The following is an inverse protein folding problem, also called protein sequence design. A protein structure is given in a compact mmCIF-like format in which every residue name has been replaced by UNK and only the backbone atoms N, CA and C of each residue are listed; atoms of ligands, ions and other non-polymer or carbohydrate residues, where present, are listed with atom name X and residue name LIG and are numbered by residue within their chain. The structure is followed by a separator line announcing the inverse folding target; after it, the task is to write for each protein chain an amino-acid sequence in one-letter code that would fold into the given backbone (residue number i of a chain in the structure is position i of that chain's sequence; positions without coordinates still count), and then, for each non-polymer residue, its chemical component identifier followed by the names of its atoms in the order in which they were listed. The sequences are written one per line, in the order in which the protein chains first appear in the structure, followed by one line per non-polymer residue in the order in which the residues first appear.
data_IF_374881395028
#
_entry.id   IF_374881395028
#
_cell.length_a   1.000
_cell.length_b   1.000
_cell.length_c   1.000
_cell.angle_alpha   90.00
_cell.angle_beta   90.00
_cell.angle_gamma   90.00
#
_symmetry.space_group_name_H-M   'P 1'
#
loop_
_entity.id
_entity.type
_entity.pdbx_description
1 polymer ?
#
# COMPACT_ATOMS: atom_id res chain seq x y z
N UNK A 1 -15.17 12.59 -2.03
CA UNK A 1 -13.91 12.90 -1.44
C UNK A 1 -13.52 14.41 -2.00
N UNK A 2 -14.15 14.73 -3.16
CA UNK A 2 -12.77 16.52 -3.60
C UNK A 2 -14.37 17.08 -2.46
N UNK A 3 -15.31 16.99 -2.32
CA UNK A 3 -16.26 18.02 -1.32
C UNK A 3 -15.89 18.01 0.03
N UNK A 4 -15.32 16.80 0.67
CA UNK A 4 -14.77 16.33 1.83
C UNK A 4 -13.48 17.06 2.16
N UNK A 5 -12.65 17.35 1.06
CA UNK A 5 -10.97 17.87 1.11
C UNK A 5 -11.64 19.03 1.25
N UNK A 6 -12.80 19.73 0.56
CA UNK A 6 -12.94 21.27 0.09
C UNK A 6 -13.06 21.61 1.69
N UNK A 7 -13.99 20.64 2.19
CA UNK A 7 -14.40 21.16 3.52
C UNK A 7 -13.63 21.27 4.73
N UNK A 8 -12.11 19.95 4.63
CA UNK A 8 -11.52 20.33 5.45
C UNK A 8 -10.71 21.42 5.15
N UNK A 9 -10.17 22.15 3.80
CA UNK A 9 -9.26 23.04 3.91
C UNK A 9 -10.24 24.41 4.13
N UNK A 10 -11.45 24.63 3.74
CA UNK A 10 -12.31 25.78 4.61
C UNK A 10 -11.54 26.16 6.40
N UNK A 11 -11.57 24.77 7.08
CA UNK A 11 -11.71 25.11 8.24
C UNK A 11 -9.61 24.62 8.41
N UNK A 12 -9.04 25.22 7.66
CA UNK A 12 -7.88 25.32 7.32
C UNK A 12 -7.11 23.98 8.37
N UNK A 13 -7.60 22.45 7.56
CA UNK A 13 -7.19 20.94 8.33
C UNK A 13 -5.82 21.17 7.55
N UNK A 14 -4.47 20.99 8.66
CA UNK A 14 -3.29 20.14 8.17
C UNK A 14 -3.39 18.92 7.56
N UNK A 15 -3.95 18.62 6.29
CA UNK A 15 -3.80 17.21 5.23
C UNK A 15 -2.56 16.47 5.10
N UNK A 16 -1.40 16.73 5.59
CA UNK A 16 -0.13 15.82 6.01
C UNK A 16 0.30 15.09 7.31
N UNK A 17 -0.81 15.21 7.77
CA UNK A 17 -1.02 14.57 9.24
C UNK A 17 -2.32 13.67 9.11
N UNK A 18 -2.14 12.35 9.74
CA UNK A 18 -3.42 11.54 10.15
C UNK A 18 -4.15 11.85 11.57
N UNK A 19 -3.19 12.52 12.17
CA UNK A 19 -4.21 13.23 13.49
C UNK A 19 -4.63 14.50 13.35
N UNK A 20 -4.51 15.42 12.33
CA UNK A 20 -4.93 16.91 12.23
C UNK A 20 -5.70 16.22 11.26
N UNK A 21 -6.27 15.50 10.39
CA UNK A 21 -7.23 15.03 9.69
C UNK A 21 -8.54 14.09 10.54
N UNK A 22 -7.80 13.53 11.22
CA UNK A 22 -8.87 12.86 12.30
C UNK A 22 -9.52 13.78 13.26
N UNK A 23 -8.78 14.91 13.97
CA UNK A 23 -9.29 16.39 14.75
C UNK A 23 -10.18 17.35 13.58
N UNK A 24 -9.87 17.22 12.76
CA UNK A 24 -10.68 18.06 11.64
C UNK A 24 -12.13 16.72 11.15
N UNK A 25 -12.20 16.23 10.85
CA UNK A 25 -13.11 15.07 10.65
C UNK A 25 -14.04 14.80 12.09
N UNK A 26 -13.39 14.53 12.81
CA UNK A 26 -14.27 14.38 14.40
C UNK A 26 -15.23 15.64 14.65
N UNK A 27 -14.81 17.01 13.98
CA UNK A 27 -15.68 18.26 14.67
C UNK A 27 -16.59 18.25 13.19
N UNK A 28 -16.93 17.66 11.82
CA UNK A 28 -17.73 17.37 11.12
C UNK A 28 -18.61 15.89 10.82
N UNK A 29 -18.43 15.17 11.99
CA UNK A 29 -19.35 13.87 12.46
C UNK A 29 -18.79 12.86 11.59
N UNK A 30 -17.47 12.62 10.71
CA UNK A 30 -17.47 11.99 10.20
C UNK A 30 -16.42 10.64 10.41
N UNK A 31 -16.91 9.54 9.99
CA UNK A 31 -15.86 8.22 10.66
C UNK A 31 -15.04 7.97 10.65
N UNK A 32 -14.32 7.28 11.52
CA UNK A 32 -12.44 6.54 11.39
C UNK A 32 -12.48 6.18 10.41
N UNK A 33 -12.75 5.30 9.32
CA UNK A 33 -12.46 5.01 8.29
C UNK A 33 -12.32 6.27 6.71
N UNK A 34 -12.88 7.13 6.91
CA UNK A 34 -12.59 8.34 5.61
C UNK A 34 -11.29 9.19 5.89
N UNK A 35 -11.22 9.01 7.61
CA UNK A 35 -9.47 9.47 7.91
C UNK A 35 -8.60 8.78 7.08
N UNK A 36 -8.62 7.37 7.18
CA UNK A 36 -7.84 6.51 6.49
C UNK A 36 -7.65 7.18 5.14
N UNK A 37 -8.94 6.59 4.63
CA UNK A 37 -9.12 7.13 3.12
C UNK A 37 -7.96 8.53 2.00
N UNK A 38 -8.87 9.42 3.11
CA UNK A 38 -8.05 10.77 2.98
C UNK A 38 -6.94 11.11 2.91
N UNK A 39 -6.48 10.10 4.10
CA UNK A 39 -4.75 10.54 4.35
C UNK A 39 -4.05 9.78 3.49
N UNK A 40 -4.57 8.63 3.01
CA UNK A 40 -3.86 7.46 1.90
C UNK A 40 -3.84 7.96 0.45
N UNK A 41 -5.11 8.93 0.04
CA UNK A 41 -5.35 9.43 -1.33
C UNK A 41 -4.40 11.15 -1.02
N UNK A 42 -4.21 11.82 -0.54
CA UNK A 42 -3.38 13.48 -0.05
C UNK A 42 -1.88 12.64 0.03
N UNK A 43 -1.42 11.50 0.39
CA UNK A 43 0.07 10.70 0.61
C UNK A 43 0.49 10.18 -0.93
N UNK A 44 -0.35 9.15 -1.32
CA UNK A 44 -0.52 9.02 -2.89
C UNK A 44 0.17 10.30 -4.23
N UNK A 45 -1.04 11.59 -3.61
CA UNK A 45 -1.06 12.22 -4.93
C UNK A 45 0.63 13.46 -4.49
N UNK A 46 0.81 13.07 -3.05
CA UNK A 46 2.26 14.29 -2.75
C UNK A 46 3.61 13.36 -3.09
N UNK A 47 3.15 12.23 -2.90
CA UNK A 47 4.42 11.22 -3.69
C UNK A 47 4.11 10.58 -5.12
N UNK A 48 3.25 10.45 -5.92
CA UNK A 48 2.88 10.00 -7.37
C UNK A 48 4.50 9.95 -8.00
N UNK A 49 5.03 11.74 -8.27
CA UNK A 49 6.14 11.83 -8.85
C UNK A 49 7.53 11.25 -8.14
N UNK A 50 7.73 11.16 -6.82
CA UNK A 50 8.91 10.35 -6.38
C UNK A 50 8.68 9.15 -6.42
N UNK A 51 7.89 8.38 -6.72
CA UNK A 51 8.16 6.85 -6.69
C UNK A 51 8.15 6.71 -8.05
N UNK A 52 7.50 7.13 -8.90
CA UNK A 52 7.72 7.06 -10.58
C UNK A 52 8.73 7.18 -11.27
N UNK A 53 9.51 8.13 -10.64
CA UNK A 53 10.83 8.44 -11.19
C UNK A 53 12.16 7.01 -10.58
N UNK A 54 11.66 6.49 -10.08
CA UNK A 54 12.54 5.39 -9.13
C UNK A 54 12.83 4.20 -10.10
N UNK A 55 14.06 3.85 -10.23
CA UNK A 55 13.70 2.31 -11.22
C UNK A 55 13.15 1.10 -10.64
N UNK A 56 12.76 0.50 -11.56
CA UNK A 56 11.79 -0.86 -10.67
C UNK A 56 12.35 -1.33 -10.01
N UNK A 57 13.47 -1.88 -10.08
CA UNK A 57 14.50 -2.85 -9.34
C UNK A 57 14.81 -2.15 -7.99
N UNK A 58 14.50 -1.22 -8.05
CA UNK A 58 14.53 0.23 -6.75
C UNK A 58 13.45 -0.19 -5.94
N UNK A 59 12.18 -0.37 -6.48
CA UNK A 59 10.65 -0.06 -5.73
C UNK A 59 10.60 -1.47 -5.21
N UNK A 60 10.24 -1.52 -4.06
CA UNK A 60 9.68 -2.67 -3.04
C UNK A 60 8.05 -2.72 -3.24
N UNK A 61 7.64 -4.05 -3.41
CA UNK A 61 6.26 -4.07 -3.39
C UNK A 61 5.71 -4.97 -2.16
N UNK A 62 5.09 -4.77 -1.81
CA UNK A 62 3.52 -5.59 -0.83
C UNK A 62 2.94 -5.65 -1.17
N UNK A 63 2.13 -7.09 -1.08
CA UNK A 63 1.17 -7.44 -1.03
C UNK A 63 0.66 -7.92 0.47
N UNK A 64 -0.88 -8.13 0.25
CA UNK A 64 -1.02 -8.59 1.36
C UNK A 64 -1.59 -10.31 1.60
N UNK A 65 -1.59 -10.83 2.57
CA UNK A 65 -1.54 -12.47 3.15
C UNK A 65 -3.07 -12.60 2.60
N UNK A 66 -4.16 -11.77 3.02
CA UNK A 66 -5.25 -11.35 2.73
C UNK A 66 -6.01 -12.01 1.14
N UNK A 67 -4.92 -11.58 0.40
CA UNK A 67 -5.22 -11.97 -0.76
C UNK A 67 -5.38 -13.47 -1.69
N UNK A 68 -4.74 -13.86 -0.28
CA UNK A 68 -4.68 -15.55 -0.87
C UNK A 68 -5.89 -16.33 -0.65
N UNK A 69 -6.23 -17.52 -1.20
CA UNK A 69 -7.80 -17.75 -1.34
C UNK A 69 -6.85 -18.80 -0.43
N UNK A 70 -7.62 -18.59 0.85
CA UNK A 70 -7.62 -19.23 2.31
C UNK A 70 -7.74 -20.85 2.42
N UNK A 71 -8.18 -21.53 1.10
CA UNK A 71 -8.30 -23.26 1.20
C UNK A 71 -7.69 -24.00 0.28
N UNK A 72 -6.89 -23.23 -0.94
CA UNK A 72 -6.30 -23.59 -1.85
C UNK A 72 -4.67 -23.36 -2.68
N UNK A 73 -4.71 -21.73 -1.68
CA UNK A 73 -3.09 -21.18 -1.98
C UNK A 73 -2.34 -22.11 -1.48
N UNK A 74 -0.97 -22.65 -2.30
CA UNK A 74 0.17 -23.08 -1.85
C UNK A 74 0.68 -22.46 -1.43
N UNK A 75 0.90 -21.45 -1.15
CA UNK A 75 2.30 -20.26 -0.72
C UNK A 75 2.83 -20.87 0.62
N UNK A 76 3.99 -20.93 0.76
CA UNK A 76 4.92 -21.62 1.75
C UNK A 76 5.35 -20.35 2.67
N UNK A 77 5.38 -20.09 4.12
CA UNK A 77 5.57 -18.54 5.26
C UNK A 77 6.97 -19.68 5.19
N UNK A 78 8.03 -18.27 5.52
CA UNK A 78 9.26 -18.19 5.08
C UNK A 78 9.23 -16.88 6.30
N UNK A 79 10.77 -16.70 6.75
CA UNK A 79 11.21 -15.41 7.55
C UNK A 79 10.82 -13.77 6.98
N UNK A 80 10.69 -14.25 5.22
CA UNK A 80 10.68 -12.96 4.88
C UNK A 80 8.91 -12.57 4.95
N UNK A 81 8.29 -13.52 5.34
CA UNK A 81 6.71 -13.60 4.19
C UNK A 81 6.22 -15.21 3.15
N UNK A 82 5.10 -15.39 3.23
CA UNK A 82 4.76 -16.38 2.26
C UNK A 82 5.40 -16.23 0.55
N UNK A 83 6.14 -17.41 0.24
CA UNK A 83 6.60 -17.39 -1.26
C UNK A 83 5.68 -18.13 -1.71
N UNK A 84 5.18 -17.15 -2.96
CA UNK A 84 3.57 -17.88 -3.91
C UNK A 84 4.67 -18.81 -4.58
N UNK A 85 4.01 -20.24 -4.57
CA UNK A 85 4.33 -21.46 -5.81
C UNK A 85 3.55 -21.33 -7.40
N UNK A 86 2.97 -19.66 -7.46
CA UNK A 86 2.39 -19.68 -8.43
C UNK A 86 1.11 -20.88 -8.88
N UNK A 87 0.49 -21.02 -8.21
CA UNK A 87 -0.82 -21.93 -8.07
C UNK A 87 -1.60 -21.58 -9.12
N UNK A 88 -2.01 -20.42 -8.91
CA UNK A 88 -3.32 -20.40 -10.26
C UNK A 88 -4.28 -19.64 -9.32
N UNK A 89 -4.43 -19.76 -8.00
CA UNK A 89 -5.44 -20.26 -7.01
C UNK A 89 -6.51 -18.31 -6.58
N UNK A 90 -5.46 -17.51 -6.29
CA UNK A 90 -5.56 -16.28 -6.48
C UNK A 90 -4.92 -14.96 -7.51
N UNK A 91 -4.97 -13.92 -7.13
CA UNK A 91 -4.20 -13.05 -7.74
C UNK A 91 -2.84 -12.33 -7.95
N UNK A 92 -2.42 -12.80 -6.86
CA UNK A 92 -1.35 -12.86 -5.98
C UNK A 92 -0.23 -13.05 -7.42
N UNK A 93 -0.10 -14.21 -8.09
CA UNK A 93 0.37 -14.90 -8.84
C UNK A 93 0.54 -14.03 -10.51
N UNK A 94 -0.46 -13.71 -10.58
CA UNK A 94 -1.01 -12.46 -12.01
C UNK A 94 0.14 -10.99 -11.42
N UNK A 95 -0.12 -10.97 -10.26
CA UNK A 95 0.35 -9.20 -10.32
C UNK A 95 2.20 -9.60 -9.55
N UNK A 96 2.84 -10.49 -9.72
CA UNK A 96 3.88 -11.06 -9.11
C UNK A 96 4.45 -11.02 -10.40
N UNK A 97 3.94 -11.99 -11.61
CA UNK A 97 4.92 -11.91 -12.82
C UNK A 97 4.61 -10.92 -13.28
N UNK A 98 3.76 -10.31 -13.40
CA UNK A 98 3.83 -8.35 -14.23
C UNK A 98 4.88 -7.77 -13.32
N UNK A 99 5.39 -7.97 -12.01
CA UNK A 99 5.81 -7.10 -11.59
C UNK A 99 7.52 -7.64 -12.37
N UNK A 100 7.97 -8.81 -11.88
CA UNK A 100 8.73 -9.49 -12.34
C UNK A 100 9.53 -8.98 -13.71
N UNK A 101 8.40 -9.08 -14.86
CA UNK A 101 8.51 -8.33 -16.25
C UNK A 101 8.35 -7.24 -16.32
N UNK A 102 8.62 -6.40 -15.37
CA UNK A 102 9.00 -4.81 -15.22
C UNK A 102 10.57 -4.81 -15.14
N UNK A 103 10.36 -5.41 -14.09
CA UNK A 103 12.38 -5.87 -13.36
C UNK A 103 12.57 -5.53 -12.13
N UNK A 104 11.12 -5.81 -10.83
CA UNK A 104 11.30 -5.54 -9.66
C UNK A 104 12.39 -6.74 -8.78
N UNK A 105 13.07 -5.97 -7.85
CA UNK A 105 13.82 -7.31 -7.34
C UNK A 105 13.07 -7.37 -6.11
N UNK A 106 12.09 -6.81 -5.07
CA UNK A 106 11.56 -6.96 -3.86
C UNK A 106 10.30 -6.94 -4.02
N UNK A 107 9.63 -8.11 -4.08
CA UNK A 107 8.11 -8.55 -4.05
C UNK A 107 8.34 -9.37 -2.98
N UNK A 108 6.69 -9.08 -2.10
CA UNK A 108 6.82 -9.67 -0.48
C UNK A 108 5.73 -9.99 -0.13
N UNK A 109 5.12 -10.67 -0.23
CA UNK A 109 4.00 -11.47 0.37
C UNK A 109 3.60 -11.67 1.81
N UNK A 110 3.11 -10.60 2.49
CA UNK A 110 3.34 -10.17 3.95
C UNK A 110 2.06 -10.62 4.73
N UNK A 111 2.09 -11.40 6.20
CA UNK A 111 1.06 -11.60 6.61
C UNK A 111 0.53 -10.34 7.89
N UNK A 112 1.15 -9.07 7.93
CA UNK A 112 1.01 -8.14 8.32
C UNK A 112 2.08 -6.87 8.92
N UNK A 113 1.78 -5.64 9.18
CA UNK A 113 2.46 -4.48 8.77
C UNK A 113 4.08 -4.79 9.49
N UNK A 114 3.96 -5.37 10.75
CA UNK A 114 5.52 -5.54 11.80
C UNK A 114 6.04 -6.15 10.81
N UNK A 115 6.08 -7.01 9.77
CA UNK A 115 6.97 -7.92 8.80
C UNK A 115 7.63 -6.78 7.91
N UNK A 116 6.71 -6.03 7.15
CA UNK A 116 7.08 -4.92 5.89
C UNK A 116 7.73 -4.08 6.80
N UNK A 117 8.31 -3.70 8.04
CA UNK A 117 8.83 -2.90 8.87
C UNK A 117 10.36 -3.47 9.22
N UNK A 118 10.22 -4.79 9.06
CA UNK A 118 11.24 -5.67 9.39
C UNK A 118 12.29 -5.57 7.72
N UNK A 119 11.95 -6.43 6.80
CA UNK A 119 11.79 -6.08 5.90
C UNK A 119 12.75 -4.97 4.99
N UNK A 120 11.47 -3.48 5.37
CA UNK A 120 12.14 -2.07 4.51
C UNK A 120 13.51 -1.79 5.52
N UNK A 121 13.53 -2.78 6.97
CA UNK A 121 15.07 -2.14 7.88
C UNK A 121 16.16 -3.21 7.31
N UNK A 122 16.16 -4.06 6.69
CA UNK A 122 17.10 -5.14 5.90
C UNK A 122 17.19 -4.49 4.97
N UNK A 123 16.30 -4.00 3.78
CA UNK A 123 16.38 -3.66 2.26
C UNK A 123 16.86 -2.34 2.30
N UNK A 124 17.20 -1.60 3.22
CA UNK A 124 16.97 -0.06 3.13
C UNK A 124 17.70 0.69 2.13
N UNK A 125 18.89 0.10 1.81
CA UNK A 125 19.96 0.38 0.98
C UNK A 125 19.69 0.64 -0.68
N UNK A 126 18.86 -0.74 -0.79
CA UNK A 126 18.72 -1.32 -1.94
C UNK A 126 17.41 -0.90 -2.71
N UNK A 127 16.32 -0.16 -1.66
CA UNK A 127 14.78 0.32 -2.50
C UNK A 127 15.29 1.77 -2.51
N UNK A 128 14.53 2.72 -2.73
CA UNK A 128 14.21 3.75 -2.78
C UNK A 128 12.86 4.30 -2.96
N UNK A 129 11.61 3.81 -3.09
CA UNK A 129 10.29 3.89 -2.98
C UNK A 129 9.89 2.35 -2.64
N UNK A 130 7.95 2.51 -2.03
CA UNK A 130 7.87 1.48 -1.59
C UNK A 130 6.07 1.96 -1.92
N UNK A 131 5.48 0.41 -2.77
CA UNK A 131 4.19 0.17 -2.86
C UNK A 131 3.57 -0.99 -2.35
N UNK A 132 2.09 -0.70 -1.52
CA UNK A 132 1.83 -1.38 -0.86
C UNK A 132 0.15 -1.34 -1.16
N UNK A 133 -0.43 -3.09 -1.02
CA UNK A 133 -1.43 -3.13 -1.32
C UNK A 133 -2.18 -3.43 0.36
N UNK A 134 -3.42 -3.06 0.84
CA UNK A 134 -3.67 -3.63 1.88
C UNK A 134 -5.31 -2.61 2.30
N UNK A 135 -5.66 -3.47 3.55
CA UNK A 135 -6.84 -2.21 3.51
C UNK A 135 -6.41 -0.64 4.45
N UNK A 136 -7.61 0.13 4.01
CA UNK A 136 -7.06 1.63 4.18
C UNK A 136 -6.04 1.86 6.06
N UNK A 137 -6.92 0.48 7.08
CA UNK A 137 -5.97 1.38 8.56
C UNK A 137 -4.48 0.46 8.17
N UNK A 138 -4.60 -0.09 7.77
CA UNK A 138 -2.97 -0.78 7.66
C UNK A 138 -2.24 0.41 6.45
N UNK A 139 -2.29 0.79 5.29
CA UNK A 139 -1.97 1.49 4.36
C UNK A 139 -2.22 3.00 4.78
N UNK A 140 -2.64 3.45 5.76
CA UNK A 140 -2.60 4.89 6.65
C UNK A 140 -1.57 4.56 7.65
N UNK A 141 -1.36 3.31 8.08
CA UNK A 141 -0.27 3.20 9.51
C UNK A 141 0.97 3.06 8.54
N UNK A 142 0.91 2.27 7.67
CA UNK A 142 2.36 2.28 6.69
C UNK A 142 2.61 3.58 6.29
N UNK A 143 1.79 4.46 5.80
CA UNK A 143 2.45 5.73 5.03
C UNK A 143 2.69 6.49 6.08
N UNK A 144 2.58 6.82 7.26
CA UNK A 144 2.54 7.50 8.38
C UNK A 144 4.18 7.15 8.98
N UNK A 145 4.18 5.85 8.91
CA UNK A 145 5.51 5.91 9.22
C UNK A 145 6.53 5.62 8.15
N UNK A 146 6.51 5.23 7.08
CA UNK A 146 7.22 6.07 5.59
C UNK A 146 7.12 7.27 5.45
N UNK A 147 6.79 8.29 5.79
CA UNK A 147 6.26 9.26 5.55
C UNK A 147 7.26 10.32 6.49
N UNK A 148 7.71 9.68 7.99
CA UNK A 148 8.39 10.35 8.73
C UNK A 148 9.61 9.69 8.52
N UNK A 149 10.06 8.72 7.50
CA UNK A 149 11.64 8.52 7.14
C UNK A 149 11.60 9.16 5.68
N UNK A 150 11.25 9.99 5.12
CA UNK A 150 11.08 10.38 3.70
C UNK A 150 11.58 9.02 2.66
N UNK A 151 10.39 7.88 2.85
CA UNK A 151 10.27 7.07 1.96
C UNK A 151 9.04 7.25 0.93
N UNK A 152 9.36 7.82 -0.26
CA UNK A 152 8.25 7.70 -1.03
C UNK A 152 7.66 6.66 -1.16
N UNK A 153 6.23 6.68 -1.39
CA UNK A 153 5.49 5.48 -1.71
C UNK A 153 4.17 5.52 -1.99
N UNK A 154 3.64 4.76 -2.34
CA UNK A 154 2.32 4.64 -3.09
C UNK A 154 1.42 3.42 -2.45
N UNK A 155 0.28 3.96 -2.12
CA UNK A 155 -0.71 2.89 -1.62
C UNK A 155 -2.25 2.40 -2.46
N UNK A 156 -2.31 1.62 -2.23
CA UNK A 156 -3.09 0.73 -3.31
C UNK A 156 -4.41 -0.37 -2.47
N UNK A 157 -5.28 0.42 -2.10
CA UNK A 157 -6.45 -0.08 -1.16
C UNK A 157 -6.89 -1.28 -1.58
N UNK A 158 -7.70 -2.07 -1.15
CA UNK A 158 -8.69 -3.36 -1.19
C UNK A 158 -9.96 -2.90 -1.56
N UNK A 159 -10.02 -3.87 -2.93
CA UNK A 159 -11.86 -3.27 -3.01
C UNK A 159 -12.88 -3.86 -2.11
N UNK A 160 -12.40 -4.96 -1.39
CA UNK A 160 -13.22 -6.10 -0.63
C UNK A 160 -12.28 -6.09 0.88
N UNK A 161 -12.25 -5.46 1.39
CA UNK A 161 -11.23 -5.48 2.97
C UNK A 161 -11.62 -6.47 3.40
N UNK A 162 -10.94 -6.94 4.87
CA UNK A 162 -11.15 -8.35 5.78
C UNK A 162 -9.55 -8.84 5.69
N UNK A 163 -9.97 -10.03 6.43
CA UNK A 163 -8.68 -10.42 7.14
C UNK A 163 -8.07 -12.26 5.99
N UNK A 164 -9.04 -12.47 5.43
CA UNK A 164 -9.06 -13.72 4.77
C UNK A 164 -10.04 -13.17 2.74
N UNK A 165 -10.00 -13.90 1.96
CA UNK A 165 -9.86 -13.60 0.73
C UNK A 165 -10.63 -12.84 0.33
N UNK A 166 -9.51 -11.60 0.45
CA UNK A 166 -10.21 -10.47 0.32
C UNK A 166 -10.11 -10.11 -1.47
N UNK A 167 -10.26 -8.81 -2.03
CA UNK A 167 -10.51 -8.66 -3.73
C UNK A 167 -9.89 -7.00 -3.49
N UNK A 168 -8.58 -7.19 -4.71
CA UNK A 168 -8.30 -5.95 -4.94
C UNK A 168 -8.40 -5.92 -6.74
N UNK A 169 -8.65 -4.36 -7.17
CA UNK A 169 -8.45 -4.27 -8.35
C UNK A 169 -7.14 -4.03 -9.04
N UNK A 170 -6.70 -5.79 -9.78
CA UNK A 170 -5.73 -6.49 -10.41
C UNK A 170 -5.14 -5.16 -11.96
N UNK A 171 -6.36 -4.30 -11.95
CA UNK A 171 -6.15 -3.77 -12.85
C UNK A 171 -5.32 -1.81 -12.99
N UNK A 172 -5.87 -1.82 -11.42
CA UNK A 172 -4.95 -0.41 -10.85
C UNK A 172 -3.84 -0.94 -10.12
N UNK A 173 -3.93 -2.06 -9.65
CA UNK A 173 -3.29 -2.23 -9.10
C UNK A 173 -1.40 -2.26 -10.29
N UNK A 174 -1.82 -3.30 -11.47
CA UNK A 174 -0.90 -3.33 -12.77
C UNK A 174 -0.18 -1.88 -13.10
N UNK A 175 -1.31 -0.89 -13.30
CA UNK A 175 -1.22 0.08 -13.52
C UNK A 175 -0.54 0.90 -12.74
N UNK A 176 -0.29 1.23 -11.50
CA UNK A 176 0.32 1.85 -10.22
C UNK A 176 1.88 1.19 -10.47
N UNK A 177 1.70 0.05 -10.54
CA UNK A 177 3.43 -0.97 -10.62
C UNK A 177 3.81 -0.62 -11.65
N UNK A 178 3.24 -0.73 -12.77
CA UNK A 178 3.77 0.08 -14.42
C UNK A 178 4.54 0.93 -14.45
N UNK A 179 4.16 1.69 -13.52
CA UNK A 179 3.60 3.65 -13.98
C UNK A 179 5.39 3.94 -13.88
N UNK A 180 5.58 4.70 -15.00
CA UNK A 180 7.12 5.59 -15.45
C UNK A 180 6.62 6.58 -15.37
N UNK A 181 7.89 7.78 -14.98
CA UNK A 181 8.17 9.24 -15.44
C UNK A 181 9.29 9.98 -15.90
#
# INVERSE_FOLDING_TARGET
MLEILTKLMAVGADLSSRSAIKKALSFIGEDDELVDQIYTFVKNKSYESNVFKVPFEKRALFLPQCLRNSKECQAELTKKGYVCKKCGNCNIFEIIEYAENLGYKHIYIVPGGSLVFKILREINNEIKAAIGVACFVELAEASERLSRKNIPHQCIPLMRAGCIDTVVDVGEVKKIIGRKI
#
